data_IF_563727723372
#
_entry.id   IF_563727723372
#
_cell.length_a   1.000
_cell.length_b   1.000
_cell.length_c   1.000
_cell.angle_alpha   90.00
_cell.angle_beta   90.00
_cell.angle_gamma   90.00
#
_symmetry.space_group_name_H-M   'P 1'
#
loop_
_entity.id
_entity.type
_entity.pdbx_description
1 polymer ?
#
# COMPACT_ATOMS: atom_id res chain seq x y z
N UNK A 1 1.48 -14.57 -6.31
CA UNK A 1 0.89 -15.90 -7.42
C UNK A 1 -0.10 -16.13 -8.05
N UNK A 2 -0.57 -15.35 -8.62
CA UNK A 2 -2.35 -15.99 -9.68
C UNK A 2 -1.91 -17.84 -9.86
N UNK A 3 -3.40 -17.58 -9.15
CA UNK A 3 -3.36 -19.06 -8.92
C UNK A 3 -4.70 -19.43 -10.58
N UNK A 4 -4.67 -20.51 -11.22
CA UNK A 4 -5.46 -20.41 -12.28
C UNK A 4 -6.51 -21.80 -12.10
N UNK A 5 -7.62 -21.80 -12.25
CA UNK A 5 -8.99 -22.73 -11.70
C UNK A 5 -9.86 -23.06 -12.58
N UNK A 6 -10.67 -23.82 -13.13
CA UNK A 6 -11.50 -23.84 -13.86
C UNK A 6 -13.33 -23.41 -12.66
N UNK A 7 -13.34 -22.60 -13.78
CA UNK A 7 -14.54 -22.33 -13.00
C UNK A 7 -16.10 -23.06 -11.86
N UNK A 8 -15.93 -24.34 -12.94
CA UNK A 8 -16.47 -25.48 -12.62
C UNK A 8 -16.01 -26.50 -10.82
N UNK A 9 -14.85 -26.23 -11.13
CA UNK A 9 -14.41 -26.58 -9.57
C UNK A 9 -14.39 -25.63 -8.76
N UNK A 10 -14.73 -24.36 -8.67
CA UNK A 10 -15.50 -23.22 -7.88
C UNK A 10 -16.46 -23.51 -7.17
N UNK A 11 -17.60 -23.96 -7.57
CA UNK A 11 -18.50 -24.25 -7.74
C UNK A 11 -18.98 -24.87 -6.36
N UNK A 12 -18.89 -23.83 -5.23
CA UNK A 12 -19.26 -24.47 -3.92
C UNK A 12 -20.70 -24.69 -3.38
N UNK A 13 -21.71 -24.15 -4.04
CA UNK A 13 -23.35 -24.52 -3.21
C UNK A 13 -23.94 -24.71 -4.98
N UNK A 14 -25.34 -25.02 -4.36
CA UNK A 14 -26.30 -25.77 -5.13
C UNK A 14 -27.32 -24.82 -6.31
N UNK A 15 -26.93 -23.68 -6.10
CA UNK A 15 -27.26 -22.01 -6.85
C UNK A 15 -26.18 -21.33 -7.71
N UNK A 16 -25.07 -21.93 -7.65
CA UNK A 16 -23.92 -21.43 -8.33
C UNK A 16 -24.19 -21.77 -9.80
N UNK A 17 -23.98 -20.69 -10.29
CA UNK A 17 -24.61 -20.51 -11.90
C UNK A 17 -23.19 -20.69 -12.82
N UNK A 18 -23.49 -22.42 -13.45
CA UNK A 18 -22.67 -23.16 -14.31
C UNK A 18 -22.40 -22.56 -16.05
N UNK A 19 -23.25 -20.98 -16.23
CA UNK A 19 -22.51 -20.59 -17.16
C UNK A 19 -21.44 -20.49 -17.92
N UNK A 20 -20.24 -20.93 -17.34
CA UNK A 20 -19.31 -20.51 -17.68
C UNK A 20 -18.01 -21.80 -17.07
N UNK A 21 -18.72 -23.37 -16.80
CA UNK A 21 -18.40 -23.78 -15.68
C UNK A 21 -16.59 -24.28 -16.59
N UNK A 22 -16.47 -24.44 -18.03
CA UNK A 22 -14.85 -24.43 -18.84
C UNK A 22 -14.35 -23.71 -18.58
N UNK A 23 -14.28 -22.52 -18.53
CA UNK A 23 -13.69 -21.05 -18.33
C UNK A 23 -12.60 -21.36 -16.78
N UNK A 24 -11.56 -21.43 -17.59
CA UNK A 24 -10.44 -21.03 -16.94
C UNK A 24 -10.08 -19.46 -16.31
N UNK A 25 -10.40 -19.24 -15.00
CA UNK A 25 -10.01 -17.99 -14.19
C UNK A 25 -8.60 -17.93 -13.61
N UNK A 26 -8.25 -16.48 -13.59
CA UNK A 26 -6.90 -16.39 -13.16
C UNK A 26 -7.85 -15.45 -11.48
N UNK A 27 -7.05 -15.73 -10.60
CA UNK A 27 -7.08 -15.64 -9.26
C UNK A 27 -6.32 -15.24 -8.25
N UNK A 28 -6.59 -14.43 -7.03
CA UNK A 28 -5.70 -14.56 -6.09
C UNK A 28 -6.10 -15.02 -4.80
N UNK A 29 -5.02 -15.74 -3.86
CA UNK A 29 -5.22 -16.48 -2.77
C UNK A 29 -5.56 -15.03 -2.08
N UNK A 30 -6.23 -16.07 -1.20
CA UNK A 30 -7.08 -14.84 0.17
C UNK A 30 -5.87 -14.48 0.83
N UNK A 31 -4.20 -15.18 1.17
CA UNK A 31 -3.46 -14.38 1.98
C UNK A 31 -3.07 -13.34 1.24
N UNK A 32 -2.83 -13.30 -0.16
CA UNK A 32 -2.04 -12.07 -1.07
C UNK A 32 -3.37 -11.02 -1.20
N UNK A 33 -4.53 -11.23 -0.83
CA UNK A 33 -6.05 -10.37 -0.88
C UNK A 33 -5.74 -9.52 0.31
N UNK A 34 -5.30 -10.67 1.44
CA UNK A 34 -4.93 -9.26 2.62
C UNK A 34 -3.73 -8.83 2.74
N UNK A 35 -2.70 -9.40 2.09
CA UNK A 35 -1.69 -8.33 1.62
C UNK A 35 -1.98 -7.05 0.82
N UNK A 36 -1.88 -7.34 -0.05
CA UNK A 36 -2.93 -6.35 -0.91
C UNK A 36 -3.48 -5.04 -0.24
N UNK A 37 -4.78 -5.40 0.59
CA UNK A 37 -5.42 -5.17 1.79
C UNK A 37 -4.88 -4.05 2.04
N UNK A 38 -3.76 -4.68 3.09
CA UNK A 38 -2.96 -3.63 3.76
C UNK A 38 -2.36 -2.99 3.24
N UNK A 39 -1.36 -3.28 2.40
CA UNK A 39 -1.28 -2.28 2.01
C UNK A 39 -1.78 -0.69 1.29
N UNK A 40 -2.75 -1.36 0.39
CA UNK A 40 -3.62 -0.10 -0.03
C UNK A 40 -3.84 0.68 0.83
N UNK A 41 -4.67 0.00 2.45
CA UNK A 41 -5.08 0.57 3.37
C UNK A 41 -4.72 1.79 4.18
N UNK A 42 -3.18 0.87 4.06
CA UNK A 42 -2.20 2.21 4.47
C UNK A 42 -1.38 3.15 3.75
N UNK A 43 -1.69 3.14 2.11
CA UNK A 43 -2.19 4.49 1.71
C UNK A 43 -2.97 5.21 1.22
N UNK A 44 -4.11 4.52 1.48
CA UNK A 44 -5.59 5.62 1.11
C UNK A 44 -6.01 5.92 1.77
N UNK A 45 -5.28 7.13 2.22
CA UNK A 45 -5.62 8.44 2.82
C UNK A 45 -4.92 9.91 2.37
N UNK A 46 -5.39 10.76 2.14
CA UNK A 46 -5.13 11.63 1.41
C UNK A 46 -3.53 12.08 2.28
N UNK A 47 -3.41 12.30 3.36
CA UNK A 47 -2.36 12.71 4.29
C UNK A 47 -1.19 11.89 3.82
N UNK A 48 -1.15 10.36 4.30
CA UNK A 48 -0.29 9.41 3.91
C UNK A 48 0.19 9.48 2.34
N UNK A 49 -0.70 9.71 1.28
CA UNK A 49 -0.65 9.56 -0.29
C UNK A 49 0.48 10.98 -0.14
N UNK A 50 0.14 11.91 0.16
CA UNK A 50 1.02 13.40 0.08
C UNK A 50 2.23 12.58 0.68
N UNK A 51 2.52 12.36 1.86
CA UNK A 51 4.04 11.98 2.34
C UNK A 51 4.30 11.23 1.31
N UNK A 52 3.82 9.92 0.83
CA UNK A 52 4.60 9.03 0.53
C UNK A 52 4.81 9.35 -1.44
N UNK A 53 4.24 10.49 -1.57
CA UNK A 53 4.44 11.14 -3.02
C UNK A 53 5.52 11.91 -2.83
N UNK A 54 5.83 12.47 -1.68
CA UNK A 54 6.81 13.34 -1.41
C UNK A 54 8.11 12.53 -1.25
N UNK A 55 7.60 11.59 -0.60
CA UNK A 55 9.20 10.36 -0.14
C UNK A 55 9.49 9.64 -1.32
N UNK A 56 8.55 9.78 -2.07
CA UNK A 56 8.96 9.22 -3.80
C UNK A 56 10.19 10.28 -4.24
N UNK A 57 10.25 11.67 -4.16
CA UNK A 57 10.90 12.40 -5.05
C UNK A 57 12.09 12.39 -4.14
N UNK A 58 12.32 12.60 -2.96
CA UNK A 58 13.75 12.37 -1.82
C UNK A 58 13.37 11.74 -0.54
N UNK A 59 13.81 11.84 0.41
CA UNK A 59 13.88 11.11 1.49
C UNK A 59 13.79 13.08 2.38
N UNK A 60 12.80 13.01 3.43
CA UNK A 60 12.14 14.04 4.31
C UNK A 60 12.44 14.17 5.43
N UNK A 61 12.79 14.66 6.53
CA UNK A 61 12.28 14.95 7.83
C UNK A 61 11.00 15.26 8.37
N UNK A 62 10.29 15.02 9.29
CA UNK A 62 8.58 15.45 9.56
C UNK A 62 8.60 16.59 9.49
N UNK A 63 9.24 17.65 10.18
CA UNK A 63 9.48 18.90 9.80
C UNK A 63 9.34 19.59 8.04
N UNK A 64 9.81 18.94 6.88
CA UNK A 64 9.19 19.21 6.00
C UNK A 64 8.00 18.88 5.41
N UNK A 65 7.83 17.02 5.50
CA UNK A 65 6.45 16.63 5.44
C UNK A 65 5.40 17.34 6.28
N UNK A 66 5.43 17.97 7.63
CA UNK A 66 4.52 18.74 8.03
C UNK A 66 4.03 19.90 7.46
N UNK A 67 5.07 20.54 6.76
CA UNK A 67 4.82 21.74 6.18
C UNK A 67 4.06 21.54 4.89
N UNK A 68 4.68 20.58 3.57
CA UNK A 68 3.97 20.12 2.84
C UNK A 68 2.83 19.49 3.17
N UNK A 69 2.31 18.71 4.13
CA UNK A 69 0.60 18.38 4.47
C UNK A 69 0.06 19.57 4.86
N UNK A 70 0.75 20.54 5.71
CA UNK A 70 -0.31 21.50 6.34
C UNK A 70 -0.90 21.25 7.47
N UNK A 71 -0.64 20.07 8.05
CA UNK A 71 -0.29 19.59 9.65
C UNK A 71 0.77 19.78 10.74
N UNK A 72 0.06 19.55 12.02
CA UNK A 72 1.38 19.50 12.65
C UNK A 72 2.34 18.33 12.89
N UNK A 73 3.15 18.17 13.33
CA UNK A 73 4.10 17.11 13.45
C UNK A 73 3.92 16.12 14.41
N UNK A 74 2.84 15.78 15.32
CA UNK A 74 2.47 15.25 15.94
C UNK A 74 1.23 14.31 15.29
N UNK A 75 0.19 14.75 14.25
CA UNK A 75 -0.44 13.89 13.27
C UNK A 75 0.54 13.12 12.34
N UNK A 76 1.81 14.10 12.04
CA UNK A 76 2.33 13.69 10.50
C UNK A 76 2.97 12.41 11.62
N UNK A 77 3.69 12.33 12.42
CA UNK A 77 4.80 11.58 13.45
C UNK A 77 3.42 10.04 13.35
N UNK A 78 2.08 10.31 13.71
CA UNK A 78 1.46 9.14 13.76
C UNK A 78 0.83 8.89 12.53
N UNK A 79 0.60 9.43 11.39
CA UNK A 79 1.03 8.63 10.17
C UNK A 79 2.01 8.24 9.66
N UNK A 80 3.53 8.50 10.06
CA UNK A 80 4.87 7.95 9.63
C UNK A 80 5.03 6.40 10.15
N UNK A 81 4.30 6.40 11.35
CA UNK A 81 4.26 4.98 12.40
C UNK A 81 3.27 4.18 11.82
N UNK A 82 2.24 4.23 11.00
CA UNK A 82 1.41 3.92 10.25
C UNK A 82 2.03 3.39 9.15
N UNK A 83 2.60 4.17 8.24
CA UNK A 83 3.69 3.53 6.78
C UNK A 83 4.68 3.28 7.74
N UNK A 84 5.45 3.08 8.45
CA UNK A 84 6.36 2.51 9.00
C UNK A 84 5.85 1.00 9.43
N UNK A 85 4.78 0.76 10.16
CA UNK A 85 4.66 -0.62 10.86
C UNK A 85 4.00 -1.51 9.66
N UNK A 86 3.49 -0.19 8.27
CA UNK A 86 3.48 -1.14 6.97
C UNK A 86 4.26 -1.67 6.17
N UNK A 87 5.56 -1.36 6.68
CA UNK A 87 7.20 -1.49 6.10
C UNK A 87 7.14 -0.96 4.58
N UNK A 88 6.12 0.27 4.51
CA UNK A 88 6.37 1.19 3.48
C UNK A 88 7.39 2.24 3.50
N UNK A 89 8.05 2.40 4.89
CA UNK A 89 8.69 3.96 4.97
C UNK A 89 9.68 3.41 5.74
N UNK A 90 11.09 3.75 5.56
CA UNK A 90 12.03 3.84 7.13
C UNK A 90 12.55 4.72 7.67
N UNK A 91 13.08 5.10 8.64
CA UNK A 91 13.50 5.79 9.44
C UNK A 91 14.77 5.72 9.74
N UNK A 92 15.85 6.79 9.52
CA UNK A 92 17.30 6.66 9.53
C UNK A 92 17.35 8.04 10.26
N UNK A 93 18.23 7.50 11.27
CA UNK A 93 19.17 8.80 12.55
C UNK A 93 20.37 9.63 11.60
N UNK A 94 19.99 11.05 11.51
CA UNK A 94 21.26 11.47 10.53
C UNK A 94 21.40 12.89 11.31
N UNK A 95 22.50 12.53 12.76
CA UNK A 95 22.71 13.74 13.49
C UNK A 95 21.72 13.72 14.64
N UNK A 96 21.01 14.50 14.74
CA UNK A 96 19.72 15.39 15.70
C UNK A 96 18.30 14.84 15.33
N UNK A 97 18.34 14.35 13.51
CA UNK A 97 17.04 14.82 12.76
C UNK A 97 16.71 13.06 12.34
N UNK A 98 15.67 12.59 12.34
CA UNK A 98 14.93 11.55 11.86
C UNK A 98 14.66 11.67 10.33
N UNK A 99 15.16 11.04 9.37
CA UNK A 99 14.92 11.41 8.33
C UNK A 99 13.69 9.82 7.31
N UNK A 100 13.48 10.32 6.74
CA UNK A 100 12.44 9.31 6.61
C UNK A 100 12.54 8.65 4.93
N UNK A 101 12.52 7.88 3.96
CA UNK A 101 12.25 6.82 2.90
C UNK A 101 11.76 6.39 2.40
N UNK A 102 10.92 6.44 1.52
CA UNK A 102 9.74 5.32 0.63
C UNK A 102 10.83 3.78 0.61
N UNK A 103 10.33 2.78 0.86
CA UNK A 103 11.16 1.68 0.76
C UNK A 103 10.40 0.87 -0.09
N UNK A 104 9.21 0.17 -0.03
CA UNK A 104 8.04 -0.83 -0.56
C UNK A 104 7.95 -0.25 -2.16
N UNK A 105 9.00 -0.95 -2.81
CA UNK A 105 8.98 -0.88 -4.50
C UNK A 105 7.47 -1.37 -5.10
N UNK A 106 6.07 -2.04 -3.96
CA UNK A 106 5.34 -1.71 -4.94
C UNK A 106 4.26 -0.49 -4.54
N UNK A 107 4.45 0.43 -3.93
CA UNK A 107 3.97 1.33 -3.58
C UNK A 107 4.75 2.54 -4.56
N UNK A 108 6.11 2.78 -4.66
CA UNK A 108 6.53 3.36 -5.69
C UNK A 108 5.47 3.07 -7.05
N UNK A 109 5.45 1.64 -7.57
CA UNK A 109 5.08 1.37 -8.93
C UNK A 109 3.58 1.93 -8.59
N UNK A 110 2.27 2.03 -7.97
CA UNK A 110 1.43 1.86 -7.90
C UNK A 110 1.20 3.97 -7.94
N UNK A 111 2.24 4.49 -7.34
CA UNK A 111 2.46 5.93 -7.57
C UNK A 111 2.98 6.54 -8.58
N UNK A 112 3.47 5.77 -9.50
CA UNK A 112 4.11 6.30 -10.98
C UNK A 112 3.43 6.14 -12.33
N UNK A 113 2.02 5.26 -11.36
CA UNK A 113 0.81 4.77 -12.56
C UNK A 113 -0.27 5.82 -12.23
N UNK A 114 -0.44 6.44 -11.26
CA UNK A 114 -1.07 7.70 -10.60
C UNK A 114 -1.30 9.03 -11.41
N UNK A 115 -0.13 9.50 -12.00
CA UNK A 115 0.40 10.39 -11.99
C UNK A 115 1.32 10.33 -13.13
#
# INVERSE_FOLDING_TARGET
MVVKVRVGDLVVEEDACICNEDAIIEYYSDKELEEYSRILKAISNPIRLQIVRTLLSSPQCVCVLSAVVGKDQTLVSHHLAKLRDAKIVREDVVGKFRIYSLIDERVKKILSILG
#
